data_IF_521750910884
#
_entry.id   IF_521750910884
#
_cell.length_a   1.000
_cell.length_b   1.000
_cell.length_c   1.000
_cell.angle_alpha   90.00
_cell.angle_beta   90.00
_cell.angle_gamma   90.00
#
_symmetry.space_group_name_H-M   'P 1'
#
loop_
_entity.id
_entity.type
_entity.pdbx_description
1 polymer ?
#
# COMPACT_ATOMS: atom_id res chain seq x y z
N UNK A 1 -3.25 -18.03 73.60
CA UNK A 1 -3.19 -17.75 72.44
C UNK A 1 -2.27 -17.21 71.41
N UNK A 2 -1.48 -16.53 72.14
CA UNK A 2 0.18 -15.93 71.90
C UNK A 2 0.92 -17.34 70.87
N UNK A 3 1.57 -18.32 71.82
CA UNK A 3 1.73 -19.38 71.47
C UNK A 3 1.42 -20.73 70.27
N UNK A 4 0.00 -20.04 69.88
CA UNK A 4 -0.90 -20.45 68.38
C UNK A 4 -0.22 -19.86 67.35
N UNK A 5 -0.26 -18.25 67.22
CA UNK A 5 0.25 -17.38 66.50
C UNK A 5 1.25 -17.89 66.19
N UNK A 6 2.42 -17.80 67.02
CA UNK A 6 4.35 -18.37 66.94
C UNK A 6 4.04 -19.54 66.60
N UNK A 7 3.39 -20.69 67.15
CA UNK A 7 3.58 -21.59 66.23
C UNK A 7 3.22 -21.78 64.54
N UNK A 8 2.55 -21.57 64.20
CA UNK A 8 1.56 -21.29 63.25
C UNK A 8 2.37 -20.00 61.60
N UNK A 9 2.63 -19.22 62.46
CA UNK A 9 3.84 -18.06 61.77
C UNK A 9 5.05 -18.62 61.73
N UNK A 10 5.41 -19.70 62.09
CA UNK A 10 6.89 -20.54 62.25
C UNK A 10 6.28 -21.23 60.86
N UNK A 11 5.48 -22.30 61.32
CA UNK A 11 5.29 -23.10 60.60
C UNK A 11 4.89 -22.69 59.03
N UNK A 12 4.55 -21.89 59.03
CA UNK A 12 4.16 -20.69 57.90
C UNK A 12 5.32 -20.10 56.99
N UNK A 13 6.51 -20.23 57.60
CA UNK A 13 7.71 -19.54 57.57
C UNK A 13 8.39 -20.82 57.01
N UNK A 14 8.78 -22.23 57.55
CA UNK A 14 8.91 -22.85 57.48
C UNK A 14 8.68 -23.93 55.92
N UNK A 15 7.42 -23.63 55.60
CA UNK A 15 6.43 -24.17 54.86
C UNK A 15 7.03 -22.69 52.85
N UNK A 16 7.44 -21.70 53.24
CA UNK A 16 7.79 -20.97 52.58
C UNK A 16 8.96 -20.63 52.19
N UNK A 17 10.19 -21.36 53.09
CA UNK A 17 11.15 -21.86 52.83
C UNK A 17 11.97 -23.03 51.79
N UNK A 18 10.73 -23.70 52.42
CA UNK A 18 11.35 -24.95 51.32
C UNK A 18 11.40 -24.77 49.88
N UNK A 19 9.66 -23.49 49.73
CA UNK A 19 9.61 -23.53 48.37
C UNK A 19 10.81 -22.57 47.79
N UNK A 20 11.74 -21.55 48.12
CA UNK A 20 12.05 -20.56 48.05
C UNK A 20 13.75 -20.97 47.57
N UNK A 21 14.29 -22.22 47.61
CA UNK A 21 15.92 -22.48 48.04
C UNK A 21 15.67 -23.13 46.61
N UNK A 22 16.12 -22.33 45.43
CA UNK A 22 16.82 -23.29 44.23
C UNK A 22 17.99 -23.97 44.65
N UNK A 23 17.47 -25.34 44.35
CA UNK A 23 18.50 -26.45 44.76
C UNK A 23 19.62 -26.28 44.48
N UNK A 24 21.14 -26.12 45.15
CA UNK A 24 22.30 -26.16 44.80
C UNK A 24 22.62 -26.41 43.29
N UNK A 25 23.37 -26.05 43.04
CA UNK A 25 24.04 -26.19 41.76
C UNK A 25 24.47 -27.49 41.43
N UNK A 26 23.35 -28.06 41.56
CA UNK A 26 23.65 -29.61 40.57
C UNK A 26 23.63 -29.15 39.23
N UNK A 27 24.70 -29.81 38.34
CA UNK A 27 25.15 -30.19 37.28
C UNK A 27 24.49 -30.95 36.43
N UNK A 28 22.92 -30.99 36.51
CA UNK A 28 22.26 -32.26 35.93
C UNK A 28 21.90 -31.77 34.83
N UNK A 29 21.76 -32.29 33.37
CA UNK A 29 20.61 -32.04 32.20
C UNK A 29 19.91 -31.34 32.51
N UNK A 30 19.31 -30.12 32.12
CA UNK A 30 18.04 -29.59 32.15
C UNK A 30 17.31 -29.95 31.20
N UNK A 31 15.44 -30.02 31.70
CA UNK A 31 14.70 -30.33 30.14
C UNK A 31 15.00 -29.15 29.46
N UNK A 32 14.74 -29.86 27.81
CA UNK A 32 14.71 -28.95 26.66
C UNK A 32 13.70 -28.07 26.67
N UNK A 33 14.14 -26.62 26.26
CA UNK A 33 13.18 -25.68 26.27
C UNK A 33 12.40 -25.53 24.96
N UNK A 34 11.34 -25.84 24.74
CA UNK A 34 10.46 -25.98 23.66
C UNK A 34 9.87 -24.34 23.23
N UNK A 35 10.50 -23.67 22.26
CA UNK A 35 9.34 -22.46 22.10
C UNK A 35 8.27 -22.65 21.93
N UNK A 36 6.72 -21.94 21.97
CA UNK A 36 5.20 -22.65 21.51
C UNK A 36 5.35 -21.20 20.88
N UNK A 37 5.46 -21.42 18.95
CA UNK A 37 4.80 -20.03 18.48
C UNK A 37 3.54 -20.06 18.43
N UNK A 38 3.32 -18.49 18.42
CA UNK A 38 2.17 -18.12 17.84
C UNK A 38 1.94 -18.44 16.94
N UNK A 39 0.16 -19.42 17.19
CA UNK A 39 -0.78 -19.88 16.13
C UNK A 39 -1.25 -18.73 14.98
N UNK A 40 -1.40 -19.07 14.37
CA UNK A 40 -1.66 -18.10 13.06
C UNK A 40 -2.90 -17.58 13.15
N UNK A 41 -2.83 -16.37 12.65
CA UNK A 41 -4.73 -15.46 12.83
C UNK A 41 -5.14 -16.28 11.61
N UNK A 42 -6.67 -16.50 12.03
CA UNK A 42 -7.86 -17.48 10.82
C UNK A 42 -8.11 -16.09 9.85
N UNK A 43 -7.63 -16.77 8.67
CA UNK A 43 -7.97 -16.19 7.25
C UNK A 43 -9.65 -15.95 6.87
N UNK A 44 -10.14 -15.20 6.75
CA UNK A 44 -11.71 -15.21 6.32
C UNK A 44 -11.56 -16.07 4.41
N UNK A 45 -12.67 -16.72 4.35
CA UNK A 45 -12.58 -18.18 3.09
C UNK A 45 -12.54 -16.65 1.78
N UNK A 46 -11.67 -17.10 1.13
CA UNK A 46 -11.20 -16.15 -0.60
C UNK A 46 -12.24 -16.33 -1.15
N UNK A 47 -13.43 -16.64 -1.16
CA UNK A 47 -14.60 -16.23 -1.84
C UNK A 47 -15.39 -15.31 -1.23
N UNK A 48 -15.61 -15.11 -0.20
CA UNK A 48 -16.06 -13.59 0.45
C UNK A 48 -15.04 -12.43 0.21
N UNK A 49 -13.72 -12.68 0.36
CA UNK A 49 -12.64 -11.64 -0.21
C UNK A 49 -12.49 -11.36 -1.72
N UNK A 50 -12.87 -12.12 -2.89
CA UNK A 50 -12.77 -12.05 -4.00
C UNK A 50 -14.18 -11.32 -4.59
N UNK A 51 -15.62 -11.78 -3.75
CA UNK A 51 -16.84 -10.73 -3.89
C UNK A 51 -17.19 -9.59 -3.68
N UNK A 52 -16.38 -9.01 -2.59
CA UNK A 52 -16.34 -7.29 -1.91
C UNK A 52 -15.46 -6.87 -3.06
N UNK A 53 -13.74 -8.04 -3.08
CA UNK A 53 -12.91 -7.34 -4.74
C UNK A 53 -13.86 -6.66 -5.76
N UNK A 54 -14.79 -7.80 -5.92
CA UNK A 54 -15.23 -7.58 -7.34
C UNK A 54 -16.43 -5.92 -7.23
N UNK A 55 -16.98 -6.24 -5.93
CA UNK A 55 -17.83 -4.84 -5.88
C UNK A 55 -17.18 -3.69 -5.33
N UNK A 56 -15.92 -3.54 -4.92
CA UNK A 56 -15.37 -2.72 -4.99
C UNK A 56 -14.74 -2.32 -6.40
N UNK A 57 -14.76 -3.03 -7.40
CA UNK A 57 -14.58 -2.59 -8.83
C UNK A 57 -15.58 -1.92 -9.66
N UNK A 58 -16.80 -2.34 -9.21
CA UNK A 58 -18.21 -2.29 -9.76
C UNK A 58 -17.98 -0.71 -9.93
N UNK A 59 -17.74 0.78 -9.63
CA UNK A 59 -18.14 2.04 -9.83
C UNK A 59 -17.27 1.84 -10.97
N UNK A 60 -15.96 1.24 -11.38
CA UNK A 60 -15.50 1.50 -12.53
C UNK A 60 -15.84 1.05 -13.58
N UNK A 61 -16.60 0.01 -13.79
CA UNK A 61 -17.31 -0.45 -14.69
C UNK A 61 -18.81 0.28 -14.80
N UNK A 62 -19.40 0.76 -13.89
CA UNK A 62 -20.35 1.80 -14.24
C UNK A 62 -19.84 3.14 -14.77
N UNK A 63 -18.85 3.48 -14.73
CA UNK A 63 -18.22 4.53 -15.19
C UNK A 63 -18.07 4.51 -16.40
N UNK A 64 -17.50 3.63 -17.01
CA UNK A 64 -17.04 2.82 -18.53
C UNK A 64 -18.52 3.00 -18.98
N UNK A 65 -19.62 2.15 -18.94
CA UNK A 65 -20.79 1.63 -19.39
C UNK A 65 -21.49 3.23 -19.95
N UNK A 66 -21.49 4.33 -18.82
CA UNK A 66 -21.75 5.95 -18.47
C UNK A 66 -21.64 6.30 -19.72
N UNK A 67 -19.84 6.26 -20.13
CA UNK A 67 -19.16 6.95 -20.81
C UNK A 67 -19.75 6.71 -22.78
N UNK A 68 -19.72 5.36 -22.53
CA UNK A 68 -20.44 5.06 -23.73
C UNK A 68 -21.87 5.05 -23.84
N UNK A 69 -22.55 5.20 -23.04
CA UNK A 69 -23.92 5.61 -23.23
C UNK A 69 -24.09 7.25 -23.36
N UNK A 70 -23.05 8.24 -23.01
CA UNK A 70 -22.90 9.33 -23.58
C UNK A 70 -22.26 9.61 -24.74
N UNK A 71 -21.80 8.72 -25.74
CA UNK A 71 -21.60 8.99 -26.78
C UNK A 71 -19.96 8.92 -26.69
N UNK A 72 -19.25 9.09 -25.54
CA UNK A 72 -17.55 9.63 -25.54
C UNK A 72 -16.95 8.81 -26.09
N UNK A 73 -16.73 8.22 -27.53
CA UNK A 73 -15.58 7.25 -28.12
C UNK A 73 -13.96 7.64 -27.82
N UNK A 74 -13.60 6.51 -27.28
CA UNK A 74 -11.96 6.46 -27.58
C UNK A 74 -11.52 7.00 -28.76
N UNK A 75 -11.77 6.38 -30.38
CA UNK A 75 -11.83 6.80 -30.95
C UNK A 75 -11.89 8.26 -31.88
N UNK A 76 -12.88 8.55 -31.26
CA UNK A 76 -12.94 10.36 -31.48
C UNK A 76 -12.07 11.11 -30.84
N UNK A 77 -11.89 10.51 -29.48
CA UNK A 77 -10.69 11.30 -28.52
C UNK A 77 -9.57 11.22 -29.19
N UNK A 78 -9.21 9.84 -29.75
CA UNK A 78 -7.63 9.64 -30.61
C UNK A 78 -7.81 10.82 -31.77
N UNK A 79 -8.79 10.63 -32.70
CA UNK A 79 -8.57 10.90 -33.96
C UNK A 79 -8.64 12.61 -33.84
N UNK A 80 -9.39 13.17 -33.28
CA UNK A 80 -9.35 14.69 -32.75
C UNK A 80 -7.60 15.39 -32.28
N UNK A 81 -7.10 14.22 -31.33
CA UNK A 81 -5.99 14.50 -31.03
C UNK A 81 -5.00 14.67 -32.09
N UNK A 82 -5.13 13.66 -32.27
CA UNK A 82 -4.36 13.74 -34.31
C UNK A 82 -4.59 14.24 -35.63
N UNK A 83 -6.12 14.99 -35.20
CA UNK A 83 -6.08 16.39 -36.31
C UNK A 83 -6.10 17.63 -35.89
N UNK A 84 -6.01 17.93 -34.79
CA UNK A 84 -5.82 19.16 -34.32
C UNK A 84 -4.53 19.87 -34.78
N UNK A 85 -4.81 20.38 -36.46
CA UNK A 85 -4.09 21.40 -36.78
C UNK A 85 -2.97 22.60 -36.53
N UNK A 86 -1.91 21.69 -35.93
CA UNK A 86 -0.50 22.85 -35.39
C UNK A 86 0.49 21.60 -35.95
N UNK A 87 1.68 21.64 -36.79
CA UNK A 87 2.47 21.03 -36.47
C UNK A 87 3.47 20.42 -35.43
N UNK A 88 3.16 20.77 -34.55
CA UNK A 88 3.88 20.58 -32.95
C UNK A 88 2.85 20.30 -32.19
N UNK A 89 1.65 19.88 -32.09
CA UNK A 89 0.18 20.34 -31.38
C UNK A 89 0.11 18.68 -30.63
N UNK A 90 -0.52 17.91 -31.41
CA UNK A 90 -0.45 16.50 -30.94
C UNK A 90 0.71 15.75 -30.11
N UNK A 91 2.12 16.52 -30.57
CA UNK A 91 3.30 15.71 -29.90
C UNK A 91 2.87 16.24 -28.16
N UNK A 92 3.17 17.47 -28.03
CA UNK A 92 3.30 17.88 -26.20
C UNK A 92 2.21 17.50 -25.84
N UNK A 93 0.88 16.96 -26.45
CA UNK A 93 -0.32 16.85 -25.46
C UNK A 93 -0.25 15.37 -25.15
N UNK A 94 0.37 14.76 -26.11
CA UNK A 94 0.75 12.72 -26.05
C UNK A 94 1.71 13.17 -25.24
N UNK A 95 2.97 13.18 -25.09
CA UNK A 95 4.46 13.79 -24.17
C UNK A 95 3.98 13.73 -22.95
N UNK A 96 2.62 15.17 -22.68
CA UNK A 96 2.44 15.01 -21.37
C UNK A 96 1.50 14.06 -20.76
N UNK A 97 0.68 13.42 -21.21
CA UNK A 97 -0.25 12.28 -20.83
C UNK A 97 0.94 10.92 -20.76
N UNK A 98 1.75 10.43 -21.58
CA UNK A 98 2.87 9.89 -21.28
C UNK A 98 3.66 10.04 -19.75
N UNK A 99 3.82 10.92 -19.69
CA UNK A 99 4.48 11.38 -18.80
C UNK A 99 4.00 11.18 -16.93
N UNK A 100 2.72 11.37 -17.50
CA UNK A 100 1.58 11.27 -15.87
C UNK A 100 1.94 9.49 -16.06
N UNK A 101 1.54 9.01 -17.04
CA UNK A 101 1.12 7.48 -17.00
C UNK A 101 2.69 6.62 -16.69
N UNK A 102 3.51 7.11 -16.95
CA UNK A 102 4.62 6.86 -16.24
C UNK A 102 5.41 7.23 -14.73
N UNK A 103 4.47 8.46 -14.36
CA UNK A 103 4.62 8.76 -13.04
C UNK A 103 3.82 7.73 -12.43
N UNK A 104 2.38 6.91 -12.93
CA UNK A 104 1.67 6.37 -12.27
C UNK A 104 2.23 4.75 -12.26
N UNK A 105 2.86 4.75 -13.39
CA UNK A 105 3.69 3.19 -13.48
C UNK A 105 5.03 3.21 -12.27
N UNK A 106 5.31 4.14 -12.27
CA UNK A 106 6.22 4.09 -11.39
C UNK A 106 5.89 3.64 -9.47
N UNK A 107 4.81 4.80 -9.17
CA UNK A 107 3.78 4.33 -8.08
C UNK A 107 3.48 3.23 -7.96
N UNK A 108 3.57 2.39 -9.11
CA UNK A 108 3.04 0.81 -9.41
C UNK A 108 3.83 -0.10 -9.19
N UNK A 109 5.60 0.38 -9.30
CA UNK A 109 6.71 0.03 -9.44
C UNK A 109 6.19 0.02 -7.94
N UNK A 110 6.29 0.81 -7.38
CA UNK A 110 6.97 1.34 -5.82
C UNK A 110 6.41 0.25 -5.02
N UNK A 111 4.63 0.16 -5.07
CA UNK A 111 4.14 -1.17 -4.64
C UNK A 111 4.33 -2.10 -4.83
N UNK A 112 4.74 -2.78 -5.55
CA UNK A 112 5.18 -3.71 -5.92
C UNK A 112 6.65 -4.33 -5.22
N UNK A 113 7.86 -3.49 -5.89
CA UNK A 113 9.09 -4.08 -5.94
C UNK A 113 10.22 -2.60 -5.34
N UNK A 114 9.55 -1.26 -5.76
CA UNK A 114 11.11 -0.18 -5.43
C UNK A 114 11.10 0.39 -4.12
N UNK A 115 12.36 0.71 -3.46
CA UNK A 115 12.69 1.21 -2.58
C UNK A 115 12.23 3.16 -2.71
N UNK A 116 11.71 3.16 -2.07
CA UNK A 116 11.15 5.21 -1.78
C UNK A 116 12.62 5.83 -2.09
N UNK A 117 13.75 6.06 -1.80
CA UNK A 117 14.55 6.44 -2.78
C UNK A 117 15.19 6.61 -4.32
N UNK A 118 14.48 5.26 -4.55
CA UNK A 118 14.30 4.78 -5.64
C UNK A 118 13.90 5.60 -6.72
N UNK A 119 11.85 5.68 -6.16
CA UNK A 119 10.72 6.03 -6.27
C UNK A 119 11.01 7.50 -6.58
N UNK A 120 11.52 8.03 -5.07
CA UNK A 120 11.58 9.70 -5.39
C UNK A 120 12.57 9.96 -6.26
N UNK A 121 13.58 9.25 -6.40
CA UNK A 121 14.62 9.96 -7.50
C UNK A 121 14.47 10.13 -8.97
N UNK A 122 13.35 9.10 -9.40
CA UNK A 122 12.89 8.68 -10.53
C UNK A 122 11.47 9.36 -10.87
N UNK A 123 10.51 9.79 -9.42
CA UNK A 123 9.81 10.81 -9.34
C UNK A 123 9.88 12.22 -9.65
N UNK A 124 11.31 12.51 -9.38
CA UNK A 124 11.96 13.98 -9.55
C UNK A 124 12.54 14.23 -10.88
N UNK A 125 12.82 13.57 -11.58
CA UNK A 125 13.25 13.67 -13.14
C UNK A 125 11.92 13.52 -13.76
N UNK A 126 10.79 12.81 -13.70
CA UNK A 126 9.61 12.48 -14.07
C UNK A 126 9.07 14.13 -13.93
N UNK A 127 8.81 14.26 -13.00
CA UNK A 127 8.11 15.56 -12.31
C UNK A 127 8.64 16.84 -13.31
N UNK A 128 10.18 17.05 -13.60
CA UNK A 128 10.73 17.92 -14.18
C UNK A 128 9.68 17.86 -15.55
N UNK A 129 9.77 16.63 -16.49
CA UNK A 129 9.57 16.31 -17.77
C UNK A 129 8.07 16.66 -17.80
N UNK A 130 7.23 15.82 -16.77
CA UNK A 130 5.76 16.53 -16.88
C UNK A 130 5.50 17.69 -16.47
N UNK A 131 6.32 18.54 -15.95
CA UNK A 131 6.08 20.05 -16.13
C UNK A 131 6.43 21.02 -16.85
N UNK A 132 7.12 20.27 -17.33
CA UNK A 132 7.82 21.08 -19.02
C UNK A 132 6.82 20.76 -20.19
N UNK A 133 6.63 19.56 -20.01
CA UNK A 133 5.30 18.85 -21.23
C UNK A 133 4.05 19.76 -20.97
N UNK A 134 3.70 19.19 -19.37
CA UNK A 134 2.60 19.55 -19.25
C UNK A 134 2.16 21.15 -19.71
N UNK A 135 3.23 22.10 -19.40
CA UNK A 135 3.42 24.04 -20.16
C UNK A 135 2.45 23.81 -21.22
N UNK A 136 3.14 22.88 -21.60
CA UNK A 136 3.47 23.35 -23.54
C UNK A 136 2.19 22.82 -23.58
N UNK A 137 1.41 21.81 -23.45
CA UNK A 137 0.24 20.47 -23.69
C UNK A 137 -1.29 21.70 -22.91
N UNK A 138 -0.91 22.58 -21.99
CA UNK A 138 -2.26 23.68 -21.35
C UNK A 138 -1.88 24.73 -22.67
N UNK A 139 -0.83 25.43 -22.80
CA UNK A 139 -0.73 26.05 -23.64
C UNK A 139 -1.32 26.35 -25.38
N UNK A 140 -1.23 25.05 -25.46
CA UNK A 140 -1.72 24.88 -26.68
C UNK A 140 -3.26 24.24 -27.05
N UNK A 141 -3.98 23.64 -25.90
CA UNK A 141 -5.50 23.75 -25.35
C UNK A 141 -6.15 25.11 -25.50
N UNK A 142 -5.07 25.85 -24.88
CA UNK A 142 -5.44 27.78 -24.60
C UNK A 142 -5.64 28.32 -25.86
N UNK A 143 -4.60 27.80 -27.05
CA UNK A 143 -4.49 28.81 -28.52
C UNK A 143 -5.66 27.99 -29.25
N UNK A 144 -5.92 26.99 -28.93
CA UNK A 144 -7.00 26.59 -29.64
C UNK A 144 -8.64 26.50 -29.31
N UNK A 145 -8.73 27.23 -28.10
CA UNK A 145 -9.81 28.12 -27.91
C UNK A 145 -9.74 29.56 -28.34
N UNK A 146 -8.56 29.99 -27.80
CA UNK A 146 -8.62 31.53 -28.12
C UNK A 146 -8.58 31.94 -29.73
N UNK A 147 -8.47 30.67 -30.42
CA UNK A 147 -8.06 31.53 -31.86
C UNK A 147 -9.54 30.84 -32.59
N UNK A 148 -9.88 32.68 -33.44
CA UNK A 148 -11.47 32.86 -34.09
C UNK A 148 -11.16 31.71 -35.13
#
# INVERSE_FOLDING_TARGET
MTRFIITALVLTALAAHVNAAGNEDVFEMLPEINHVFRQPEVMPSAWFSVLFGLLALSPWALLISGWTSLGINPSKIVSDLTTSSSSMGPVSIVAFLLSLASIEYILFLYWVKFNIFQTLGYLFLLSIVAAATGQRALSQIQKIRTSP
#
